data_IF_714973412581
#
_entry.id   IF_714973412581
#
_cell.length_a   1.000
_cell.length_b   1.000
_cell.length_c   1.000
_cell.angle_alpha   90.00
_cell.angle_beta   90.00
_cell.angle_gamma   90.00
#
_symmetry.space_group_name_H-M   'P 1'
#
loop_
_entity.id
_entity.type
_entity.pdbx_description
1 polymer ?
#
# COMPACT_ATOMS: atom_id res chain seq x y z
N UNK A 1 -21.62 10.20 7.89
CA UNK A 1 -22.52 9.41 9.44
C UNK A 1 -22.66 10.73 10.82
N UNK A 2 -21.92 11.27 10.52
CA UNK A 2 -21.92 12.53 11.55
C UNK A 2 -22.72 13.60 11.18
N UNK A 3 -22.58 13.85 9.80
CA UNK A 3 -23.15 14.94 9.07
C UNK A 3 -22.05 16.11 9.01
N UNK A 4 -21.21 15.56 9.54
CA UNK A 4 -19.91 16.62 8.95
C UNK A 4 -19.49 16.44 7.54
N UNK A 5 -18.74 17.54 7.11
CA UNK A 5 -17.88 17.17 6.24
C UNK A 5 -16.95 17.01 5.60
N UNK A 6 -16.35 16.27 5.02
CA UNK A 6 -14.94 15.47 4.63
C UNK A 6 -14.37 17.14 4.47
N UNK A 7 -12.96 17.13 4.66
CA UNK A 7 -12.06 17.98 4.31
C UNK A 7 -10.90 17.41 3.23
N UNK A 8 -10.70 18.80 2.32
CA UNK A 8 -9.81 18.37 1.34
C UNK A 8 -8.27 17.32 1.35
N UNK A 9 -7.96 16.89 2.64
CA UNK A 9 -6.69 16.42 3.80
C UNK A 9 -7.33 14.72 4.07
N UNK A 10 -8.60 14.49 3.47
CA UNK A 10 -8.69 13.08 4.11
C UNK A 10 -9.20 12.70 2.85
N UNK A 11 -8.18 11.34 2.58
CA UNK A 11 -8.19 10.59 0.93
C UNK A 11 -9.13 9.65 1.24
N UNK A 12 -9.61 8.92 2.62
CA UNK A 12 -11.09 7.89 2.47
C UNK A 12 -12.31 8.40 2.08
N UNK A 13 -12.65 7.31 2.29
CA UNK A 13 -14.04 7.77 0.89
C UNK A 13 -15.19 7.12 1.87
N UNK A 14 -16.64 8.01 1.66
CA UNK A 14 -17.71 7.75 2.71
C UNK A 14 -18.06 5.82 2.40
N UNK A 15 -18.42 5.35 3.61
CA UNK A 15 -18.61 4.16 3.27
C UNK A 15 -19.92 3.93 2.73
N UNK A 16 -21.29 4.69 3.17
CA UNK A 16 -22.23 5.14 2.56
C UNK A 16 -22.18 5.08 1.44
N UNK A 17 -21.57 5.83 0.27
CA UNK A 17 -20.95 5.86 -0.86
C UNK A 17 -20.89 4.66 -1.53
N UNK A 18 -20.11 3.90 -0.73
CA UNK A 18 -19.62 2.50 -1.21
C UNK A 18 -20.54 1.70 -1.35
N UNK A 19 -21.55 1.25 0.08
CA UNK A 19 -22.18 0.59 0.01
C UNK A 19 -23.51 0.34 -0.65
N UNK A 20 -23.95 2.11 -0.99
CA UNK A 20 -25.19 2.75 -2.25
C UNK A 20 -24.92 2.60 -3.49
N UNK A 21 -23.60 1.95 -3.88
CA UNK A 21 -22.60 2.35 -5.21
C UNK A 21 -22.85 3.31 -5.97
N UNK A 22 -22.66 4.29 -4.99
CA UNK A 22 -22.54 5.82 -5.58
C UNK A 22 -21.29 6.68 -6.34
N UNK A 23 -19.83 5.36 -6.05
CA UNK A 23 -18.51 5.44 -6.55
C UNK A 23 -18.23 4.44 -6.88
N UNK A 24 -18.55 3.89 -8.16
CA UNK A 24 -18.17 2.61 -9.05
C UNK A 24 -16.96 2.53 -9.32
N UNK A 25 -16.15 4.00 -9.53
CA UNK A 25 -15.06 4.48 -10.16
C UNK A 25 -13.68 3.98 -9.09
N UNK A 26 -14.14 3.83 -8.03
CA UNK A 26 -13.01 3.75 -6.90
C UNK A 26 -11.82 2.72 -6.98
N UNK A 27 -10.43 2.44 -7.09
CA UNK A 27 -9.99 1.91 -7.07
C UNK A 27 -9.81 0.97 -5.91
N UNK A 28 -9.99 -0.21 -6.08
CA UNK A 28 -10.45 -1.38 -5.63
C UNK A 28 -9.21 -2.11 -5.08
N UNK A 29 -8.38 -1.19 -4.25
CA UNK A 29 -6.98 -0.93 -3.53
C UNK A 29 -6.83 -0.57 -2.13
N UNK A 30 -6.23 -0.80 -1.42
CA UNK A 30 -6.03 -0.33 0.05
C UNK A 30 -4.44 0.02 -0.08
N UNK A 31 -4.12 1.07 0.62
CA UNK A 31 -3.14 1.69 0.81
C UNK A 31 -3.01 1.45 2.19
N UNK A 32 -1.54 1.15 3.14
CA UNK A 32 -1.17 1.04 4.44
C UNK A 32 0.05 1.34 5.07
N UNK A 33 0.07 2.40 5.92
CA UNK A 33 1.30 2.14 6.25
C UNK A 33 1.23 2.01 7.90
N UNK A 34 3.20 1.25 8.21
CA UNK A 34 3.35 1.17 9.27
C UNK A 34 4.53 2.55 10.26
N UNK A 35 4.22 3.22 11.19
CA UNK A 35 5.71 4.15 11.40
C UNK A 35 6.31 4.10 12.94
N UNK A 36 5.79 2.82 13.35
CA UNK A 36 5.64 2.24 15.20
C UNK A 36 7.04 1.09 15.21
N UNK A 37 7.14 -0.44 14.80
CA UNK A 37 8.38 -1.28 15.25
C UNK A 37 9.16 -0.65 13.70
N UNK A 38 8.57 -0.32 12.71
CA UNK A 38 9.19 -0.28 11.60
C UNK A 38 9.05 0.76 10.52
N UNK A 39 9.48 1.43 9.77
CA UNK A 39 8.66 2.39 8.93
C UNK A 39 8.65 1.20 7.38
N UNK A 40 7.04 1.04 7.22
CA UNK A 40 7.02 0.03 6.22
C UNK A 40 5.43 1.18 5.16
N UNK A 41 5.47 0.26 4.01
CA UNK A 41 4.44 0.83 3.03
C UNK A 41 4.00 -0.66 2.24
N UNK A 42 2.76 -0.54 2.20
CA UNK A 42 1.97 -1.64 1.70
C UNK A 42 0.90 -1.18 1.06
N UNK A 43 0.50 -2.16 -0.35
CA UNK A 43 -0.62 -1.90 -1.13
C UNK A 43 -1.04 -3.15 -1.12
N UNK A 44 -2.99 -3.37 -1.37
CA UNK A 44 -3.65 -4.62 -1.39
C UNK A 44 -4.61 -4.38 -2.49
N UNK A 45 -4.37 -5.17 -3.47
CA UNK A 45 -5.65 -5.38 -4.21
C UNK A 45 -6.15 -6.71 -4.38
N UNK A 46 -7.73 -7.05 -5.15
CA UNK A 46 -8.24 -7.94 -4.75
C UNK A 46 -7.36 -9.48 -5.05
N UNK A 47 -6.37 -9.05 -5.49
CA UNK A 47 -5.22 -10.11 -6.05
C UNK A 47 -3.96 -10.62 -5.55
N UNK A 48 -3.52 -9.54 -4.98
CA UNK A 48 -1.65 -9.22 -4.64
C UNK A 48 -1.95 -8.43 -2.82
N UNK A 49 -1.05 -8.65 -2.28
CA UNK A 49 -0.71 -8.29 -1.07
C UNK A 49 0.91 -7.89 -1.42
N UNK A 50 1.54 -6.21 -1.72
CA UNK A 50 2.43 -5.73 -1.76
C UNK A 50 2.88 -4.88 -0.70
N UNK A 51 4.53 -5.16 0.03
CA UNK A 51 4.83 -4.55 1.27
C UNK A 51 6.15 -4.45 1.16
N UNK A 52 6.83 -2.83 1.31
CA UNK A 52 8.33 -2.77 1.55
C UNK A 52 8.47 -1.96 2.60
N UNK A 53 10.04 -1.99 3.06
CA UNK A 53 9.93 -1.31 4.62
C UNK A 53 11.48 -0.57 4.33
N UNK A 54 11.38 0.34 4.97
CA UNK A 54 12.58 1.30 4.99
C UNK A 54 14.07 0.51 6.19
N UNK A 55 15.15 0.27 5.47
CA UNK A 55 16.24 -0.76 6.28
C UNK A 55 16.45 0.08 7.22
N UNK A 56 17.04 -0.34 8.78
CA UNK A 56 17.41 0.47 9.65
C UNK A 56 17.18 1.70 10.07
N UNK A 57 15.96 2.03 9.49
CA UNK A 57 15.13 3.09 10.04
C UNK A 57 13.70 2.74 11.27
N UNK A 58 14.06 3.11 12.25
CA UNK A 58 13.27 3.49 13.10
C UNK A 58 11.86 3.61 13.21
N UNK A 59 10.91 2.91 12.91
CA UNK A 59 9.22 3.72 12.53
C UNK A 59 9.50 4.57 14.16
N UNK A 60 9.50 4.38 15.44
CA UNK A 60 9.18 4.98 16.41
C UNK A 60 9.78 6.81 16.46
N UNK A 61 11.12 6.80 15.51
CA UNK A 61 11.47 7.99 15.46
C UNK A 61 11.41 8.74 13.99
N UNK A 62 11.07 7.50 13.01
CA UNK A 62 11.02 7.91 11.45
C UNK A 62 9.73 7.77 10.91
N UNK A 63 8.78 8.44 10.43
CA UNK A 63 7.15 8.47 9.71
C UNK A 63 7.40 8.25 8.25
N UNK A 64 8.84 7.92 7.94
CA UNK A 64 8.56 8.26 6.21
C UNK A 64 10.39 7.74 5.75
N UNK A 65 10.56 7.06 5.11
CA UNK A 65 12.04 7.21 4.62
C UNK A 65 12.07 7.56 2.80
N UNK A 66 13.29 7.83 2.46
CA UNK A 66 13.35 8.23 0.91
C UNK A 66 13.77 7.11 0.27
N UNK A 67 13.87 6.03 1.10
CA UNK A 67 14.23 4.78 0.54
C UNK A 67 13.78 3.34 1.04
N UNK A 68 13.14 2.44 0.16
CA UNK A 68 12.45 1.32 0.95
C UNK A 68 13.16 0.22 -0.08
N UNK A 69 12.93 -0.70 0.58
CA UNK A 69 13.41 -2.50 0.01
C UNK A 69 11.70 -3.09 -0.14
N UNK A 70 12.19 -4.07 -1.25
CA UNK A 70 11.05 -4.94 -0.86
C UNK A 70 11.06 -6.06 0.38
N UNK A 71 10.16 -6.34 0.66
CA UNK A 71 9.47 -6.79 1.89
C UNK A 71 9.25 -8.36 1.71
N UNK A 72 7.69 -8.19 1.55
CA UNK A 72 6.92 -9.21 1.42
C UNK A 72 5.53 -8.85 -0.37
N UNK A 73 5.71 -9.89 -0.93
CA UNK A 73 4.81 -10.13 -2.23
C UNK A 73 3.56 -11.58 -1.87
N UNK A 74 2.46 -11.25 -1.97
CA UNK A 74 1.87 -12.59 -2.16
C UNK A 74 0.37 -12.64 -2.71
N UNK A 75 1.13 -13.79 -3.29
CA UNK A 75 -0.44 -14.02 -4.68
C UNK A 75 -2.09 -14.63 -3.40
N UNK A 76 -2.90 -13.79 -3.38
CA UNK A 76 -4.02 -13.72 -2.75
C UNK A 76 -5.15 -14.87 -3.10
N UNK A 77 -4.63 -15.16 -4.54
CA UNK A 77 -5.31 -16.26 -5.10
C UNK A 77 -5.43 -17.66 -5.29
N UNK A 78 -4.07 -17.73 -4.99
CA UNK A 78 -3.25 -19.05 -4.95
C UNK A 78 -3.19 -19.38 -3.32
N UNK A 79 -2.48 -18.47 -2.20
CA UNK A 79 -2.35 -18.37 -1.51
C UNK A 79 -2.93 -17.10 -0.42
N UNK A 80 -4.21 -17.43 -0.35
CA UNK A 80 -4.80 -16.67 0.83
C UNK A 80 -4.46 -16.32 2.30
N UNK A 81 -4.26 -17.65 2.48
CA UNK A 81 -3.24 -17.44 4.00
C UNK A 81 -1.69 -16.68 4.27
N UNK A 82 -1.29 -16.29 3.08
CA UNK A 82 -0.12 -15.33 3.11
C UNK A 82 1.42 -16.51 3.72
N UNK A 83 1.65 -17.77 2.87
CA UNK A 83 2.21 -18.73 3.61
C UNK A 83 3.44 -18.37 2.77
N UNK A 84 3.12 -18.18 1.37
CA UNK A 84 4.25 -18.35 1.16
C UNK A 84 4.98 -16.35 0.02
N UNK A 85 5.77 -16.17 0.30
CA UNK A 85 6.55 -14.67 0.06
C UNK A 85 7.01 -15.27 -1.15
N UNK A 86 6.86 -14.52 -2.61
CA UNK A 86 7.31 -14.48 -3.65
C UNK A 86 7.64 -13.27 -4.40
N UNK A 87 8.03 -12.62 -3.07
CA UNK A 87 8.89 -10.95 -3.71
C UNK A 87 9.84 -11.30 -4.56
N UNK A 88 10.85 -12.28 -4.11
CA UNK A 88 12.19 -12.51 -4.84
C UNK A 88 11.70 -13.66 -6.27
N UNK A 89 10.12 -14.38 -6.56
CA UNK A 89 10.25 -14.81 -7.42
C UNK A 89 10.46 -14.39 -8.95
N UNK A 90 10.99 -14.98 -10.22
CA UNK A 90 11.14 -14.27 -11.35
C UNK A 90 9.50 -14.41 -12.16
N UNK A 91 9.11 -15.10 -11.79
CA UNK A 91 7.46 -15.46 -12.31
C UNK A 91 6.50 -14.32 -12.10
N UNK A 92 7.24 -13.80 -10.69
CA UNK A 92 5.71 -12.69 -10.34
C UNK A 92 6.73 -11.25 -10.80
N UNK A 93 7.59 -10.81 -11.28
CA UNK A 93 8.62 -9.95 -11.57
C UNK A 93 7.35 -8.92 -12.25
N UNK A 94 6.57 -8.72 -13.06
CA UNK A 94 5.87 -8.00 -14.18
C UNK A 94 4.86 -7.41 -12.80
N UNK A 95 4.52 -8.47 -12.13
CA UNK A 95 3.28 -8.04 -11.32
C UNK A 95 3.71 -6.88 -10.25
N UNK A 96 4.69 -7.33 -9.47
CA UNK A 96 5.84 -6.74 -8.74
C UNK A 96 6.09 -5.59 -9.10
N UNK A 97 6.52 -5.58 -10.31
CA UNK A 97 7.09 -4.00 -11.07
C UNK A 97 6.22 -2.77 -11.34
N UNK A 98 4.22 -3.41 -11.51
CA UNK A 98 3.27 -2.92 -11.44
C UNK A 98 2.66 -2.88 -10.02
N UNK A 99 2.38 -3.61 -9.30
CA UNK A 99 2.43 -2.89 -7.99
C UNK A 99 3.54 -1.98 -7.42
N UNK A 100 4.44 -2.35 -7.06
CA UNK A 100 5.50 -1.06 -7.08
C UNK A 100 5.10 0.36 -7.37
N UNK A 101 4.99 0.45 -9.16
CA UNK A 101 4.19 1.72 -9.51
C UNK A 101 2.66 2.44 -8.71
N UNK A 102 1.93 1.69 -8.44
CA UNK A 102 0.99 1.61 -7.77
C UNK A 102 1.16 2.17 -6.13
N UNK A 103 1.99 1.40 -5.70
CA UNK A 103 2.62 1.62 -4.20
C UNK A 103 3.86 3.30 -4.22
N UNK A 104 3.85 3.53 -5.20
CA UNK A 104 4.43 4.90 -5.11
C UNK A 104 3.52 6.10 -5.65
N UNK A 105 2.93 5.66 -6.48
CA UNK A 105 1.77 6.82 -6.31
C UNK A 105 0.73 7.17 -5.13
N UNK A 106 0.49 5.69 -4.54
CA UNK A 106 -0.34 6.09 -3.17
C UNK A 106 0.52 6.25 -1.89
N UNK A 107 2.00 6.71 -2.11
CA UNK A 107 2.84 7.36 -1.14
C UNK A 107 3.17 8.59 -1.80
N UNK A 108 3.24 9.06 -2.86
CA UNK A 108 3.20 10.17 -3.23
C UNK A 108 2.02 11.06 -3.11
N UNK A 109 0.32 10.78 -3.48
CA UNK A 109 -0.58 11.00 -2.86
C UNK A 109 -0.90 11.27 -1.30
N UNK A 110 -0.75 10.66 -0.95
CA UNK A 110 -0.73 10.73 0.94
C UNK A 110 0.22 11.34 1.56
N UNK A 111 1.38 11.32 1.05
CA UNK A 111 2.85 12.38 1.80
C UNK A 111 3.81 12.88 0.91
N UNK A 112 3.20 13.51 -0.29
CA UNK A 112 3.68 14.64 -1.45
C UNK A 112 5.12 14.36 -1.81
N UNK A 113 5.61 12.71 -1.75
CA UNK A 113 7.25 12.33 -1.93
C UNK A 113 6.92 10.98 -2.74
N UNK A 114 8.17 11.40 -3.36
CA UNK A 114 8.09 9.66 -4.13
C UNK A 114 9.88 8.84 -3.75
N UNK A 115 9.39 7.91 -3.18
CA UNK A 115 10.44 7.41 -2.61
C UNK A 115 11.21 6.44 -3.74
N UNK A 116 12.27 5.83 -3.15
CA UNK A 116 13.26 4.98 -4.37
C UNK A 116 12.93 3.70 -3.43
N UNK A 117 12.11 2.55 -4.51
CA UNK A 117 12.37 1.15 -3.81
C UNK A 117 13.13 0.25 -4.56
N UNK A 118 14.16 -0.21 -3.40
CA UNK A 118 14.66 -1.64 -4.33
C UNK A 118 14.78 -2.75 -3.88
N UNK A 119 15.18 -3.93 -4.35
CA UNK A 119 14.70 -5.51 -4.56
C UNK A 119 15.38 -5.73 -3.04
#
# INVERSE_FOLDING_TARGET
LAGVDVGDKMIGENLLDVVEKKNDNRANEVFAQISESRCGRCIRTADYMYSVYAPGVNGGEAAASDVYADDFLYDMQKDPWQLNNVVADPAYADVKAELRERLLNWIQHAEGTRPTITD
#
